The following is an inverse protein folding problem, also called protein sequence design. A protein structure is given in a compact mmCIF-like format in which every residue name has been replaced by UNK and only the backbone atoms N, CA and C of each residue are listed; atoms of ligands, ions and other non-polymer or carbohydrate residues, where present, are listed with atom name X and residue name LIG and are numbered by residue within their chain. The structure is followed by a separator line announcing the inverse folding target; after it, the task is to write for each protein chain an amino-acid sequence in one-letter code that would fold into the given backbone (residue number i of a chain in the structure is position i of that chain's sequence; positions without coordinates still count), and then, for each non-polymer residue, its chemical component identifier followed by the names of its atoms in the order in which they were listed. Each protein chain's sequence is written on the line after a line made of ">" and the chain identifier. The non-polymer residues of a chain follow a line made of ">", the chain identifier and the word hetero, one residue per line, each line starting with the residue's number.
data_IF_355983958622
#
_entry.id   IF_355983958622
#
_cell.length_a   1.000
_cell.length_b   1.000
_cell.length_c   1.000
_cell.angle_alpha   90.00
_cell.angle_beta   90.00
_cell.angle_gamma   90.00
#
_symmetry.space_group_name_H-M   'P 1'
#
loop_
_entity.id
_entity.type
_entity.pdbx_description
1 polymer ?
#
# COMPACT_ATOMS: atom_id res chain seq x y z
N UNK A 1 8.04 8.67 10.43
CA UNK A 1 7.42 7.39 10.99
C UNK A 1 5.79 7.59 10.75
N UNK A 2 5.07 6.81 9.92
CA UNK A 2 3.66 6.65 10.00
C UNK A 2 3.23 5.74 10.46
N UNK A 3 2.36 6.32 11.80
CA UNK A 3 1.32 5.53 12.52
C UNK A 3 0.63 5.18 12.40
N UNK A 4 0.64 3.95 12.41
CA UNK A 4 -0.30 2.88 12.04
C UNK A 4 -1.92 3.15 13.42
N UNK A 5 -2.51 3.37 12.62
CA UNK A 5 -4.06 3.77 14.12
C UNK A 5 -4.49 2.29 14.36
N UNK A 6 -4.66 1.83 15.45
CA UNK A 6 -5.59 0.60 15.95
C UNK A 6 -7.15 1.18 15.85
N UNK A 7 -7.59 0.14 15.56
CA UNK A 7 -9.18 0.29 15.92
C UNK A 7 -9.04 -0.11 17.95
N UNK A 8 -9.74 1.05 17.99
CA UNK A 8 -10.30 0.57 19.71
C UNK A 8 -11.20 0.92 20.10
N UNK A 9 -11.80 0.38 21.55
CA UNK A 9 -13.62 0.13 21.84
C UNK A 9 -14.04 1.34 21.71
N UNK A 10 -13.74 2.84 21.23
CA UNK A 10 -14.53 3.86 21.19
C UNK A 10 -14.60 4.10 19.79
N UNK A 11 -14.50 3.17 19.45
CA UNK A 11 -14.44 3.44 17.60
C UNK A 11 -15.73 2.64 17.46
N UNK A 12 -16.58 3.49 16.65
CA UNK A 12 -17.62 2.85 16.32
C UNK A 12 -17.85 1.53 14.89
N UNK A 13 -18.50 0.57 15.22
CA UNK A 13 -17.86 -0.80 14.50
C UNK A 13 -18.61 0.05 12.69
N UNK A 14 -20.03 0.28 12.68
CA UNK A 14 -20.42 0.47 11.65
C UNK A 14 -19.81 1.59 10.84
N UNK A 15 -19.18 2.90 11.38
CA UNK A 15 -18.58 3.42 10.91
C UNK A 15 -16.91 3.12 9.65
N UNK A 16 -16.45 2.17 11.07
CA UNK A 16 -15.41 1.62 10.45
C UNK A 16 -15.42 0.65 9.53
N UNK A 17 -16.99 -0.23 9.27
CA UNK A 17 -17.38 -1.03 8.40
C UNK A 17 -17.49 -0.14 6.72
N UNK A 18 -18.43 1.01 7.10
CA UNK A 18 -18.51 1.63 6.11
C UNK A 18 -17.66 2.78 5.55
N UNK A 19 -16.11 3.30 6.57
CA UNK A 19 -14.97 3.66 6.09
C UNK A 19 -14.06 2.53 5.31
N UNK A 20 -13.93 1.46 5.80
CA UNK A 20 -13.52 0.49 4.91
C UNK A 20 -13.88 0.17 3.50
N UNK A 21 -15.15 -0.08 3.44
CA UNK A 21 -15.72 -0.34 1.80
C UNK A 21 -15.85 0.66 1.28
N UNK A 22 -15.63 2.40 1.88
CA UNK A 22 -15.53 3.03 0.86
C UNK A 22 -14.32 3.42 0.39
N UNK A 23 -13.49 2.82 1.10
CA UNK A 23 -11.65 3.00 0.90
C UNK A 23 -11.06 1.97 0.04
N UNK A 24 -12.12 0.97 -0.15
CA UNK A 24 -11.70 -0.01 -0.95
C UNK A 24 -12.02 0.21 -2.35
N UNK A 25 -13.28 0.64 -2.36
CA UNK A 25 -13.83 1.32 -3.91
C UNK A 25 -13.50 2.27 -4.32
N UNK A 26 -12.48 2.81 -3.59
CA UNK A 26 -11.94 4.40 -3.77
C UNK A 26 -10.45 3.80 -4.84
N UNK A 27 -9.73 3.02 -3.97
CA UNK A 27 -8.52 2.04 -4.07
C UNK A 27 -8.67 1.31 -5.53
N UNK A 28 -9.77 0.73 -5.21
CA UNK A 28 -10.14 -0.06 -6.42
C UNK A 28 -10.51 0.67 -8.12
N UNK A 29 -11.14 1.89 -8.03
CA UNK A 29 -11.47 2.43 -8.77
C UNK A 29 -10.28 3.68 -9.12
N UNK A 30 -9.07 3.86 -8.28
CA UNK A 30 -7.58 4.24 -8.61
C UNK A 30 -6.38 3.35 -9.26
N UNK A 31 -7.18 1.65 -8.97
CA UNK A 31 -6.35 0.78 -9.48
C UNK A 31 -6.61 0.53 -11.60
N UNK A 32 -8.10 0.73 -11.44
CA UNK A 32 -8.35 1.00 -12.95
C UNK A 32 -8.11 2.18 -13.67
N UNK A 33 -8.27 3.38 -13.17
CA UNK A 33 -7.04 4.54 -13.82
C UNK A 33 -5.48 4.34 -14.16
N UNK A 34 -5.09 3.46 -13.12
CA UNK A 34 -3.90 3.21 -12.76
C UNK A 34 -3.13 2.52 -13.86
N UNK A 35 -4.20 1.61 -14.05
CA UNK A 35 -3.42 0.51 -15.46
C UNK A 35 -3.98 1.28 -17.00
N UNK A 36 -4.52 2.37 -17.46
CA UNK A 36 -5.23 3.29 -18.08
C UNK A 36 -4.20 3.99 -18.07
N UNK A 37 -3.57 4.83 -17.05
CA UNK A 37 -2.56 5.89 -17.68
C UNK A 37 -1.30 5.11 -17.81
N UNK A 38 -0.84 4.03 -16.92
CA UNK A 38 0.12 3.31 -17.38
C UNK A 38 0.62 2.88 -18.92
N UNK A 39 -0.62 2.52 -19.76
CA UNK A 39 -0.35 2.48 -21.20
C UNK A 39 0.94 3.02 -22.06
N UNK A 40 1.05 4.21 -21.79
CA UNK A 40 2.86 4.79 -22.16
C UNK A 40 3.60 4.78 -21.20
N UNK A 41 3.34 3.48 -20.18
CA UNK A 41 5.00 3.10 -19.27
C UNK A 41 5.72 2.23 -19.39
N UNK A 42 6.88 1.79 -19.33
CA UNK A 42 7.58 0.63 -19.46
C UNK A 42 6.90 -0.35 -19.70
N UNK A 43 7.34 -1.59 -20.31
CA UNK A 43 6.53 -2.87 -20.00
C UNK A 43 6.36 -3.54 -18.94
N UNK A 44 7.00 -3.65 -17.81
CA UNK A 44 7.24 -3.85 -16.62
C UNK A 44 6.50 -3.35 -15.34
N UNK A 45 6.16 -1.90 -15.71
CA UNK A 45 5.50 -1.30 -15.11
C UNK A 45 3.63 -1.58 -15.22
N UNK A 46 3.69 -1.43 -16.15
CA UNK A 46 2.27 -2.13 -17.13
C UNK A 46 1.74 -3.31 -15.97
N UNK A 47 2.85 -3.96 -16.70
CA UNK A 47 2.43 -5.76 -16.31
C UNK A 47 2.50 -6.20 -14.59
N UNK A 48 3.18 -5.54 -14.00
CA UNK A 48 2.81 -5.35 -12.30
C UNK A 48 1.67 -4.57 -11.96
N UNK A 49 1.47 -3.79 -12.86
CA UNK A 49 0.30 -2.66 -12.27
C UNK A 49 -0.90 -3.81 -12.41
N UNK A 50 -0.99 -4.18 -13.83
CA UNK A 50 -2.09 -4.92 -14.16
C UNK A 50 -2.34 -6.53 -13.38
N UNK A 51 -1.23 -6.85 -12.08
CA UNK A 51 -1.44 -7.46 -10.98
C UNK A 51 -2.06 -7.47 -10.18
N UNK A 52 -2.66 -5.59 -9.55
CA UNK A 52 -2.66 -5.33 -8.22
C UNK A 52 -4.01 -5.81 -7.79
N UNK A 53 -3.75 -5.43 -7.08
CA UNK A 53 -5.44 -5.44 -5.88
C UNK A 53 -5.41 -4.67 -4.73
N UNK A 54 -6.59 -4.30 -4.38
CA UNK A 54 -7.11 -3.51 -2.93
C UNK A 54 -7.84 -4.35 -2.04
N UNK A 55 -7.41 -4.44 -1.05
CA UNK A 55 -7.86 -4.96 0.19
C UNK A 55 -8.27 -3.85 1.11
N UNK A 56 -9.75 -3.65 2.10
CA UNK A 56 -9.35 -2.97 2.94
C UNK A 56 -9.12 -4.16 4.32
N UNK A 57 -8.17 -3.71 4.92
CA UNK A 57 -7.81 -4.62 6.50
C UNK A 57 -8.40 -4.51 7.65
N UNK A 58 -9.28 -3.53 7.59
CA UNK A 58 -10.14 -3.47 8.98
C UNK A 58 -10.66 -4.26 9.89
N UNK A 59 -10.83 -5.06 9.03
CA UNK A 59 -11.86 -6.23 9.76
C UNK A 59 -10.68 -7.75 10.04
N UNK A 60 -9.39 -7.59 9.05
CA UNK A 60 -8.40 -9.09 9.25
C UNK A 60 -7.45 -8.58 10.56
N UNK A 61 -7.19 -6.95 10.36
CA UNK A 61 -5.73 -6.84 10.81
C UNK A 61 -6.43 -5.54 12.15
N UNK A 62 -7.40 -5.57 12.31
CA UNK A 62 -8.23 -4.90 13.31
C UNK A 62 -7.21 -2.97 13.34
N UNK A 63 -7.00 -2.83 12.30
CA UNK A 63 -6.11 -1.50 11.94
C UNK A 63 -6.94 -0.26 10.86
N UNK A 64 -6.67 0.75 10.97
CA UNK A 64 -7.31 1.65 10.25
C UNK A 64 -6.17 1.73 8.98
N UNK A 65 -6.41 0.80 7.68
CA UNK A 65 -5.18 0.76 6.92
C UNK A 65 -5.74 -0.07 5.78
N UNK A 66 -5.74 0.32 4.63
CA UNK A 66 -6.20 -0.71 3.41
C UNK A 66 -4.39 -1.21 2.74
N UNK A 67 -4.73 -1.74 2.24
CA UNK A 67 -3.19 -2.21 1.53
C UNK A 67 -3.88 -2.52 -0.30
N UNK A 68 -2.58 -1.96 -0.76
CA UNK A 68 -2.52 -2.60 -2.47
C UNK A 68 -1.27 -3.18 -2.67
N UNK A 69 -1.35 -4.60 -3.15
CA UNK A 69 -0.97 -5.57 -3.19
C UNK A 69 -0.26 -5.75 -4.90
N UNK A 70 0.62 -6.06 -4.97
CA UNK A 70 1.08 -6.04 -6.51
C UNK A 70 2.31 -7.43 -6.67
N UNK A 71 1.93 -7.75 -8.22
CA UNK A 71 3.33 -9.17 -7.73
C UNK A 71 3.90 -8.44 -8.82
N UNK A 72 5.58 -8.68 -8.70
CA UNK A 72 6.23 -8.18 -9.54
C UNK A 72 7.03 -9.65 -9.99
N UNK A 73 6.50 -10.18 -10.83
CA UNK A 73 6.75 -11.69 -11.06
C UNK A 73 8.59 -11.77 -11.78
N UNK A 74 8.72 -10.78 -12.34
CA UNK A 74 10.40 -10.92 -12.75
C UNK A 74 11.11 -11.21 -11.52
N UNK A 75 10.86 -10.32 -10.47
CA UNK A 75 11.56 -10.67 -9.18
C UNK A 75 11.41 -11.08 -8.23
N UNK A 76 10.18 -12.10 -8.69
CA UNK A 76 9.59 -13.28 -7.87
C UNK A 76 9.38 -12.51 -6.56
N UNK A 77 8.88 -12.17 -6.58
CA UNK A 77 8.01 -11.12 -5.05
C UNK A 77 6.75 -10.21 -5.13
N UNK A 78 6.08 -10.20 -3.86
CA UNK A 78 4.78 -9.36 -3.61
C UNK A 78 5.44 -8.31 -2.94
N UNK A 79 4.94 -6.78 -3.48
CA UNK A 79 5.30 -5.57 -2.87
C UNK A 79 3.93 -5.11 -2.01
N UNK A 80 3.51 -4.89 -1.03
CA UNK A 80 2.94 -4.06 -0.43
C UNK A 80 2.64 -2.87 -0.10
N UNK A 81 1.66 -2.36 -0.43
CA UNK A 81 1.55 -0.47 0.11
C UNK A 81 0.80 -0.75 1.13
N UNK A 82 1.14 -0.17 2.50
CA UNK A 82 -0.33 -0.20 3.70
C UNK A 82 0.03 1.42 3.44
N UNK A 83 -1.59 1.54 2.94
CA UNK A 83 -2.39 3.24 3.62
C UNK A 83 -2.96 3.51 4.48
N UNK A 84 -2.11 3.98 5.20
CA UNK A 84 -3.48 4.72 6.52
C UNK A 84 -4.60 5.58 5.84
N UNK A 85 -5.61 5.29 6.67
CA UNK A 85 -7.00 5.69 6.10
C UNK A 85 -7.17 7.34 5.87
N UNK A 86 -6.17 7.97 6.74
CA UNK A 86 -5.97 9.15 7.23
C UNK A 86 -5.69 9.87 5.69
N UNK A 87 -4.77 8.69 4.64
CA UNK A 87 -4.20 9.93 3.33
C UNK A 87 -4.91 9.33 2.68
N UNK A 88 -6.03 8.53 2.97
CA UNK A 88 -7.01 7.89 1.67
C UNK A 88 -8.36 9.29 1.45
N UNK A 89 -8.24 9.72 2.83
CA UNK A 89 -9.54 11.02 3.15
C UNK A 89 -9.21 12.64 2.73
N UNK A 90 -10.68 12.50 1.79
CA UNK A 90 -10.06 13.92 0.79
C UNK A 90 -9.16 13.54 -0.12
N UNK A 91 -9.03 12.70 -0.77
CA UNK A 91 -8.28 12.17 -1.75
C UNK A 91 -9.48 11.90 -2.67
N UNK A 92 -8.69 11.81 -4.08
CA UNK A 92 -9.35 11.51 -5.38
C UNK A 92 -8.54 10.31 -5.93
N UNK A 93 -9.59 9.63 -6.73
CA UNK A 93 -8.86 7.78 -7.33
C UNK A 93 -8.06 8.26 -8.42
N UNK A 94 -7.85 9.28 -9.18
CA UNK A 94 -6.77 9.89 -9.85
C UNK A 94 -5.37 10.04 -9.14
N UNK A 95 -5.22 10.86 -7.99
CA UNK A 95 -4.66 11.16 -7.20
C UNK A 95 -3.60 9.65 -6.42
N UNK A 96 -4.32 8.91 -5.84
CA UNK A 96 -4.46 7.40 -5.87
C UNK A 96 -3.47 6.96 -6.71
N UNK A 97 -4.16 6.89 -8.34
CA UNK A 97 -3.82 6.01 -9.24
C UNK A 97 -2.15 6.61 -9.21
N UNK A 98 -2.04 8.00 -9.63
CA UNK A 98 -0.56 8.43 -9.66
C UNK A 98 0.11 8.03 -8.88
N UNK A 99 -0.06 7.92 -7.44
CA UNK A 99 0.63 7.32 -6.41
C UNK A 99 1.10 6.08 -6.13
N UNK A 100 -0.11 5.93 -6.86
CA UNK A 100 0.46 3.40 -7.20
C UNK A 100 1.12 3.42 -8.22
N UNK A 101 1.11 4.18 -9.53
CA UNK A 101 2.47 3.89 -10.89
C UNK A 101 3.60 4.60 -9.84
N UNK A 102 3.47 5.55 -9.57
CA UNK A 102 4.80 6.08 -8.53
C UNK A 102 5.52 5.34 -7.57
N UNK A 103 4.74 4.66 -7.25
CA UNK A 103 5.04 3.34 -5.70
C UNK A 103 5.96 2.23 -6.90
N UNK A 104 4.98 2.12 -7.69
CA UNK A 104 5.60 0.45 -9.17
C UNK A 104 6.70 1.01 -9.54
N UNK A 105 6.98 2.35 -9.88
CA UNK A 105 8.29 2.66 -10.68
C UNK A 105 9.50 2.98 -9.99
N UNK A 106 8.79 3.56 -8.36
CA UNK A 106 10.10 3.69 -7.48
C UNK A 106 10.75 2.36 -6.78
N UNK A 107 10.01 1.03 -6.83
CA UNK A 107 9.87 -0.05 -6.35
C UNK A 107 10.76 -0.67 -7.67
N UNK A 108 10.58 -0.93 -9.01
CA UNK A 108 11.34 -1.14 -10.37
C UNK A 108 12.67 -0.65 -10.24
N UNK A 109 12.62 0.89 -9.84
CA UNK A 109 14.01 1.58 -9.86
C UNK A 109 14.88 1.03 -8.77
N UNK A 110 14.23 1.23 -7.63
CA UNK A 110 15.21 1.03 -6.17
C UNK A 110 15.80 -0.93 -6.10
N UNK A 111 15.13 -1.67 -6.93
CA UNK A 111 15.50 -3.08 -7.17
C UNK A 111 16.28 -3.11 -8.42
N UNK A 112 16.42 -2.21 -9.71
CA UNK A 112 17.12 -2.88 -10.95
C UNK A 112 18.60 -2.18 -10.17
N UNK A 113 18.32 -1.08 -9.41
CA UNK A 113 19.60 -0.15 -9.20
C UNK A 113 20.64 -1.04 -7.46
N UNK A 114 19.73 -1.78 -7.01
CA UNK A 114 19.85 -2.46 -5.69
C UNK A 114 20.14 -0.92 -4.50
N UNK A 115 19.42 -0.22 -4.80
CA UNK A 115 19.02 1.26 -3.97
C UNK A 115 18.49 0.98 -3.14
N UNK A 116 17.97 -0.13 -2.19
CA UNK A 116 17.36 -0.35 -0.68
C UNK A 116 17.76 0.26 0.03
N UNK A 117 17.44 1.22 1.46
CA UNK A 117 18.06 1.41 2.62
C UNK A 117 18.13 0.08 2.78
N UNK A 118 19.97 0.21 3.49
CA UNK A 118 20.10 -1.15 4.37
C UNK A 118 18.97 -1.58 5.31
N UNK A 119 18.87 -3.00 5.75
CA UNK A 119 18.07 -3.35 6.59
C UNK A 119 18.52 -2.59 7.97
N UNK A 120 17.51 -1.95 9.05
CA UNK A 120 17.91 -1.73 10.61
C UNK A 120 18.71 -2.40 10.69
N UNK A 121 20.01 -2.42 11.45
CA UNK A 121 20.96 -3.48 12.07
C UNK A 121 19.88 -3.69 13.19
N UNK A 122 19.63 -4.67 13.37
CA UNK A 122 19.32 -5.11 15.04
C UNK A 122 18.92 -4.35 15.83
N UNK A 123 18.12 -4.18 16.35
CA UNK A 123 18.26 -3.20 17.97
C UNK A 123 19.36 -3.91 19.19
N UNK A 124 20.50 -3.06 19.60
CA UNK A 124 21.51 -3.71 20.94
C UNK A 124 20.69 -4.83 21.40
N UNK A 125 20.49 -6.15 21.13
CA UNK A 125 20.06 -6.87 22.29
C UNK A 125 20.22 -6.64 23.40
N UNK A 126 18.88 -6.34 24.08
CA UNK A 126 18.75 -5.78 25.37
C UNK A 126 19.51 -6.73 26.32
N UNK A 127 20.92 -6.55 26.87
CA UNK A 127 21.50 -7.73 27.54
C UNK A 127 20.47 -7.59 28.40
N UNK A 128 19.83 -8.47 29.32
CA UNK A 128 18.79 -8.97 30.29
C UNK A 128 19.92 -8.81 31.66
N UNK A 129 19.55 -8.35 32.33
CA UNK A 129 20.32 -8.63 33.78
C UNK A 129 21.67 -7.60 34.15
N UNK A 130 21.61 -7.28 35.19
CA UNK A 130 21.06 -7.13 36.60
C UNK A 130 20.53 -6.09 37.36
#
# INVERSE_FOLDING_TARGET
>A
MATFRRITKRDNPARIASLAVRYEALLVNALEIAVELASNKPQLVREILATATAEGLAANLNSKTAAVSYRAEKYRRTWHTLIPWHHLDGTTAEQQAESMIETVETNVYMTETNSWPPLPSDPPSRKGSE
#
